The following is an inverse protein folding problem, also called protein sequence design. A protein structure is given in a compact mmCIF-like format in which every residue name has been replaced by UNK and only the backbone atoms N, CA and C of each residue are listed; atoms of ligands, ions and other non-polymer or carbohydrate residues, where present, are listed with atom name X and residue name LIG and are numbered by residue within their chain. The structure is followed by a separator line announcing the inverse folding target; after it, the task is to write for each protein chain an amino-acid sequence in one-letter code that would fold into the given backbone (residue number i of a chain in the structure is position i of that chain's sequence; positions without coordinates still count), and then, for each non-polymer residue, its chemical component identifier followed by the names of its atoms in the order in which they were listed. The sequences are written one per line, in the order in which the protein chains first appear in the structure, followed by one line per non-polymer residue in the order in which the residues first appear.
data_IF_018576416858
#
_entry.id   IF_018576416858
#
_cell.length_a   1.000
_cell.length_b   1.000
_cell.length_c   1.000
_cell.angle_alpha   90.00
_cell.angle_beta   90.00
_cell.angle_gamma   90.00
#
_symmetry.space_group_name_H-M   'P 1'
#
loop_
_entity.id
_entity.type
_entity.pdbx_description
1 polymer ?
#
# COMPACT_ATOMS: atom_id res chain seq x y z
N UNK A 1 37.96 4.88 18.89
CA UNK A 1 36.23 5.00 18.30
C UNK A 1 36.09 4.01 18.63
N UNK A 2 34.60 4.63 19.14
CA UNK A 2 33.57 3.79 19.69
C UNK A 2 32.53 3.07 18.34
N UNK A 3 32.36 1.65 18.13
CA UNK A 3 31.59 1.65 17.55
C UNK A 3 30.50 1.39 17.83
N UNK A 4 29.56 2.17 16.86
CA UNK A 4 28.30 2.56 17.21
C UNK A 4 27.82 0.72 17.41
N UNK A 5 26.89 0.42 18.32
CA UNK A 5 26.13 -0.36 18.42
C UNK A 5 25.08 -0.75 17.36
N UNK A 6 25.70 -1.71 16.04
CA UNK A 6 24.19 -1.45 15.40
C UNK A 6 22.57 -1.76 16.19
N UNK A 7 21.78 -1.37 15.71
CA UNK A 7 19.95 -0.92 15.89
C UNK A 7 19.67 -2.34 15.63
N UNK A 8 19.04 -2.91 16.66
CA UNK A 8 18.13 -3.98 16.48
C UNK A 8 16.84 -3.54 15.76
N UNK A 9 16.21 -2.66 15.86
CA UNK A 9 14.84 -1.98 15.17
C UNK A 9 14.91 -1.21 14.58
N UNK A 10 13.40 -0.91 14.02
CA UNK A 10 13.44 0.54 12.81
C UNK A 10 13.04 1.84 14.16
N UNK A 11 12.62 3.02 13.03
CA UNK A 11 12.69 3.77 14.10
C UNK A 11 11.02 3.63 14.83
N UNK A 12 10.39 4.01 15.74
CA UNK A 12 9.06 3.82 16.75
C UNK A 12 8.26 4.36 14.86
N UNK A 13 8.73 5.99 14.55
CA UNK A 13 7.23 6.21 13.24
C UNK A 13 7.88 5.64 12.23
N UNK A 14 8.81 4.78 12.12
CA UNK A 14 8.20 4.18 10.96
C UNK A 14 7.56 2.42 10.79
N UNK A 15 7.62 2.00 11.74
CA UNK A 15 6.76 1.28 12.43
C UNK A 15 5.59 1.79 12.58
N UNK A 16 5.24 2.42 13.21
CA UNK A 16 3.86 3.66 13.20
C UNK A 16 3.20 3.30 11.53
N UNK A 17 3.92 3.87 10.86
CA UNK A 17 3.87 4.06 9.13
C UNK A 17 3.91 2.99 8.24
N UNK A 18 4.49 1.75 8.59
CA UNK A 18 3.94 0.77 8.22
C UNK A 18 2.56 0.05 8.43
N UNK A 19 2.30 -0.07 9.90
CA UNK A 19 1.11 -0.77 10.18
C UNK A 19 -0.44 -0.03 9.57
N UNK A 20 -0.34 1.51 9.73
CA UNK A 20 -1.33 2.51 9.23
C UNK A 20 -1.03 2.61 8.05
N UNK A 21 -0.28 2.68 6.87
CA UNK A 21 -0.03 2.44 5.28
C UNK A 21 -0.55 0.80 5.29
N UNK A 22 -0.44 -0.39 5.99
CA UNK A 22 -1.18 -1.88 5.89
C UNK A 22 -2.34 -1.68 6.14
N UNK A 23 -3.15 -1.45 7.24
CA UNK A 23 -4.19 -1.27 7.37
C UNK A 23 -5.37 -0.47 6.50
N UNK A 24 -4.36 0.73 6.44
CA UNK A 24 -5.44 1.30 5.27
C UNK A 24 -5.29 1.12 3.56
N UNK A 25 -4.45 -0.36 3.23
CA UNK A 25 -4.14 -0.51 2.20
C UNK A 25 -5.50 -1.49 2.00
N UNK A 26 -5.20 -2.37 3.05
CA UNK A 26 -6.26 -3.69 3.32
C UNK A 26 -7.73 -3.19 3.20
N UNK A 27 -8.20 -2.18 3.79
CA UNK A 27 -9.19 -1.33 3.74
C UNK A 27 -9.84 -1.21 2.38
N UNK A 28 -8.95 -0.37 1.84
CA UNK A 28 -8.71 -0.20 0.67
C UNK A 28 -9.16 -1.30 -0.79
N UNK A 29 -8.54 -2.01 -0.46
CA UNK A 29 -8.69 -3.90 -1.45
C UNK A 29 -9.95 -4.51 -1.45
N UNK A 30 -10.43 -4.10 0.08
CA UNK A 30 -11.92 -4.56 0.60
C UNK A 30 -13.06 -3.87 0.45
N UNK A 31 -12.54 -2.55 0.17
CA UNK A 31 -13.76 -1.49 -0.17
C UNK A 31 -13.76 -1.12 -1.44
N UNK A 32 -12.65 -1.53 -2.48
CA UNK A 32 -12.71 -2.02 -3.77
C UNK A 32 -13.41 -2.76 -4.30
N UNK A 33 -13.17 -3.63 -3.97
CA UNK A 33 -13.81 -4.90 -4.26
C UNK A 33 -15.16 -5.35 -3.85
N UNK A 34 -15.48 -5.16 -2.30
CA UNK A 34 -16.89 -5.58 -1.95
C UNK A 34 -17.63 -4.72 -2.02
N UNK A 35 -17.14 -3.73 -1.95
CA UNK A 35 -18.45 -1.80 -1.92
C UNK A 35 -18.19 -1.83 -3.06
N UNK A 36 -17.36 -1.21 -4.05
CA UNK A 36 -17.40 -0.38 -5.25
C UNK A 36 -17.37 -0.85 -6.18
N UNK A 37 -16.92 -2.23 -6.61
CA UNK A 37 -17.23 -3.04 -8.03
C UNK A 37 -18.79 -3.37 -8.03
N UNK A 38 -19.25 -3.69 -7.13
CA UNK A 38 -20.20 -4.59 -7.11
C UNK A 38 -21.58 -3.18 -7.61
N UNK A 39 -20.80 -2.22 -6.95
CA UNK A 39 -22.41 -1.12 -6.81
C UNK A 39 -22.71 -0.11 -8.27
N UNK A 40 -23.85 -0.22 -8.68
CA UNK A 40 -24.03 0.49 -9.68
C UNK A 40 -24.06 1.89 -9.80
N UNK A 41 -23.63 2.69 -11.03
CA UNK A 41 -22.83 3.89 -11.12
C UNK A 41 -23.64 4.70 -11.15
N UNK A 42 -25.16 4.40 -11.32
CA UNK A 42 -26.36 5.28 -10.80
C UNK A 42 -26.38 5.35 -9.03
N UNK A 43 -26.09 4.55 -8.06
CA UNK A 43 -26.48 4.49 -7.29
C UNK A 43 -25.96 5.71 -6.36
N UNK A 44 -27.21 6.19 -5.32
CA UNK A 44 -26.58 7.36 -4.75
C UNK A 44 -25.65 7.83 -3.72
N UNK A 45 -24.96 6.89 -3.29
CA UNK A 45 -24.06 6.68 -2.26
C UNK A 45 -22.78 6.53 -3.00
N UNK A 46 -22.32 6.15 -4.04
CA UNK A 46 -21.43 5.73 -5.38
C UNK A 46 -20.74 6.44 -5.00
N UNK A 47 -20.85 7.96 -4.73
CA UNK A 47 -20.20 9.23 -5.28
C UNK A 47 -19.35 9.90 -3.74
N UNK A 48 -19.95 9.39 -2.07
CA UNK A 48 -19.11 9.62 -1.28
C UNK A 48 -18.26 8.29 -1.10
N UNK A 49 -18.62 6.97 -1.27
CA UNK A 49 -17.48 5.61 -1.40
C UNK A 49 -16.36 6.38 -2.21
N UNK A 50 -17.04 6.62 -3.59
CA UNK A 50 -15.67 7.15 -4.46
C UNK A 50 -15.27 8.14 -3.84
N UNK A 51 -15.59 9.32 -3.40
CA UNK A 51 -14.78 10.08 -2.78
C UNK A 51 -13.42 9.93 -1.28
N UNK A 52 -14.16 8.85 -1.21
CA UNK A 52 -13.32 8.55 0.91
C UNK A 52 -12.00 7.61 -0.16
N UNK A 53 -12.38 6.68 -1.63
CA UNK A 53 -11.62 5.87 -1.82
C UNK A 53 -10.63 6.61 -2.77
N UNK A 54 -10.77 7.35 -3.12
CA UNK A 54 -10.10 9.22 -4.09
C UNK A 54 -8.71 9.45 -3.00
N UNK A 55 -9.47 9.88 -1.97
CA UNK A 55 -8.99 10.55 -0.92
C UNK A 55 -7.76 9.90 -0.25
N UNK A 56 -8.53 8.32 0.52
CA UNK A 56 -7.37 7.56 1.23
C UNK A 56 -6.20 7.19 0.46
N UNK A 57 -6.67 6.61 -1.10
CA UNK A 57 -5.82 6.69 -1.72
C UNK A 57 -4.79 7.46 -2.03
N UNK A 58 -5.03 9.07 -1.96
CA UNK A 58 -3.79 9.77 -2.06
C UNK A 58 -2.89 9.81 -0.75
N UNK A 59 -4.03 9.51 0.14
CA UNK A 59 -3.57 9.76 1.65
C UNK A 59 -1.96 8.74 1.62
N UNK A 60 -2.40 7.38 1.49
CA UNK A 60 -1.65 6.04 1.31
C UNK A 60 -0.54 6.80 0.40
N UNK A 61 -0.55 7.37 -1.03
CA UNK A 61 0.54 7.63 -1.84
C UNK A 61 1.59 8.37 -0.66
N UNK A 62 0.62 9.31 -0.18
CA UNK A 62 1.81 10.35 0.71
C UNK A 62 2.43 9.94 2.01
N UNK A 63 1.53 9.28 2.38
CA UNK A 63 2.22 8.10 3.70
C UNK A 63 3.56 7.39 3.62
N UNK A 64 3.30 6.36 2.16
CA UNK A 64 4.37 5.99 1.61
C UNK A 64 5.66 6.96 0.83
N UNK A 65 5.29 7.79 0.43
CA UNK A 65 6.63 8.32 0.23
C UNK A 65 6.83 9.35 1.63
N UNK A 66 6.47 9.55 3.03
CA UNK A 66 7.26 10.02 4.18
C UNK A 66 7.66 8.81 4.04
N UNK A 67 7.23 7.43 4.81
CA UNK A 67 7.53 6.43 5.06
C UNK A 67 8.89 5.94 4.39
N UNK A 68 9.59 6.16 3.22
CA UNK A 68 10.17 5.77 2.15
C UNK A 68 11.32 7.39 2.79
N UNK A 69 11.10 8.16 2.52
CA UNK A 69 12.37 9.23 3.07
C UNK A 69 12.33 8.63 4.53
N UNK A 70 11.80 8.95 5.52
CA UNK A 70 11.92 8.37 6.87
C UNK A 70 13.18 7.05 7.10
N UNK A 71 12.89 6.42 6.06
CA UNK A 71 13.67 4.76 5.82
C UNK A 71 15.35 4.91 5.55
N UNK A 72 14.97 5.91 4.39
CA UNK A 72 16.42 6.58 3.91
C UNK A 72 16.92 7.48 5.30
N UNK A 73 16.57 8.15 5.56
CA UNK A 73 17.19 9.18 6.59
C UNK A 73 17.50 8.70 8.61
N UNK A 74 17.09 7.33 8.59
CA UNK A 74 17.36 6.92 9.98
C UNK A 74 18.05 5.43 9.83
N UNK A 75 18.40 5.34 11.17
CA UNK A 75 19.38 4.13 10.90
C UNK A 75 18.78 2.40 11.08
N UNK A 76 18.70 2.29 10.42
CA UNK A 76 18.20 0.81 10.14
C UNK A 76 18.72 -0.86 10.66
N UNK A 77 18.17 -1.77 11.19
CA UNK A 77 18.80 -3.05 11.19
C UNK A 77 19.49 -3.63 10.29
N UNK A 78 20.96 -3.86 10.43
CA UNK A 78 21.55 -4.80 9.58
C UNK A 78 19.98 -5.94 8.56
N UNK A 79 20.32 -5.67 7.39
CA UNK A 79 19.54 -6.76 6.29
C UNK A 79 20.41 -8.61 6.82
N UNK A 80 19.52 -9.23 7.26
CA UNK A 80 19.75 -10.47 7.72
C UNK A 80 19.89 -11.30 6.30
N UNK A 81 20.92 -11.33 5.38
CA UNK A 81 21.17 -11.42 3.64
C UNK A 81 21.66 -13.06 4.26
N UNK A 82 21.51 -14.02 4.30
CA UNK A 82 21.92 -15.26 3.69
C UNK A 82 22.55 -15.62 2.68
N UNK A 83 22.59 -14.93 1.35
CA UNK A 83 22.83 -14.86 0.03
C UNK A 83 21.92 -15.47 -0.72
N UNK A 84 20.80 -16.60 -0.46
CA UNK A 84 19.74 -17.51 -0.30
C UNK A 84 18.82 -17.25 -1.57
N UNK A 85 17.76 -17.77 -2.14
CA UNK A 85 17.29 -17.41 -3.02
C UNK A 85 15.77 -16.38 -2.58
N UNK A 86 15.51 -17.57 -1.17
CA UNK A 86 14.71 -16.66 -0.18
C UNK A 86 15.20 -14.60 -0.11
N UNK A 87 16.32 -14.37 0.04
CA UNK A 87 16.73 -12.79 0.44
C UNK A 87 16.06 -12.20 -1.24
N UNK A 88 16.45 -12.63 -2.18
CA UNK A 88 15.98 -12.34 -3.63
C UNK A 88 14.53 -12.23 -4.14
N UNK A 89 13.62 -13.20 -3.38
CA UNK A 89 11.96 -13.39 -3.56
C UNK A 89 11.83 -11.58 -2.23
N UNK A 90 12.47 -11.70 -1.41
CA UNK A 90 11.82 -10.55 -0.40
C UNK A 90 12.58 -9.44 -0.64
N UNK A 91 13.48 -8.90 -0.95
CA UNK A 91 13.66 -7.78 -2.02
C UNK A 91 12.72 -7.33 -3.38
N UNK A 92 13.00 -8.22 -3.85
CA UNK A 92 11.87 -8.68 -5.28
C UNK A 92 10.40 -7.79 -5.06
N UNK A 93 9.45 -8.75 -3.55
CA UNK A 93 8.37 -8.36 -2.93
C UNK A 93 8.45 -6.52 -2.27
N UNK A 94 9.58 -6.67 -1.79
CA UNK A 94 9.33 -5.04 -1.22
C UNK A 94 9.66 -3.82 -2.23
N UNK A 95 10.13 -4.43 -3.21
CA UNK A 95 10.02 -3.77 -4.70
C UNK A 95 9.02 -3.40 -4.97
N UNK A 96 8.48 -4.54 -5.46
CA UNK A 96 6.92 -4.78 -6.02
C UNK A 96 6.09 -3.94 -5.37
N UNK A 97 6.16 -3.91 -4.31
CA UNK A 97 4.98 -2.78 -3.18
C UNK A 97 5.47 -1.76 -3.75
N UNK A 98 6.53 -0.86 -3.84
CA UNK A 98 6.70 0.32 -3.99
C UNK A 98 6.35 1.03 -5.55
N UNK A 99 6.71 -0.31 -6.03
CA UNK A 99 6.15 -0.27 -7.40
C UNK A 99 4.57 0.04 -8.32
N UNK A 100 4.04 -0.77 -7.52
CA UNK A 100 2.08 -1.38 -7.49
C UNK A 100 1.67 0.28 -6.68
N UNK A 101 2.16 0.49 -5.34
CA UNK A 101 1.51 1.32 -4.84
C UNK A 101 1.87 2.98 -5.83
N UNK A 102 2.88 2.96 -6.16
CA UNK A 102 3.12 4.04 -7.46
C UNK A 102 2.00 3.81 -8.62
N UNK A 103 2.09 2.95 -9.37
CA UNK A 103 1.04 2.57 -10.09
C UNK A 103 0.05 2.59 -10.15
N UNK A 104 -0.48 2.18 -8.70
CA UNK A 104 -2.27 2.44 -8.46
C UNK A 104 -2.70 3.60 -8.44
N UNK A 105 -1.91 4.72 -7.94
CA UNK A 105 -1.68 6.51 -7.90
C UNK A 105 -1.74 7.05 -8.89
N UNK A 106 -1.31 6.09 -10.45
CA UNK A 106 -0.47 6.70 -11.50
C UNK A 106 -2.15 6.45 -12.50
N UNK A 107 -3.11 5.42 -12.24
CA UNK A 107 -3.84 4.86 -12.64
C UNK A 107 -5.14 5.34 -12.05
N UNK A 108 -5.10 5.16 -10.94
CA UNK A 108 -6.47 6.54 -10.30
C UNK A 108 -6.19 8.09 -10.33
N UNK A 109 -5.47 8.69 -10.44
CA UNK A 109 -5.20 9.93 -11.51
C UNK A 109 -5.63 9.94 -12.09
N UNK A 110 -5.09 9.41 -13.44
CA UNK A 110 -5.24 8.64 -14.54
C UNK A 110 -6.57 9.26 -15.19
N UNK A 111 -7.34 7.72 -14.58
CA UNK A 111 -9.31 7.75 -14.28
C UNK A 111 -9.43 9.00 -14.10
N UNK A 112 -9.15 9.50 -12.64
CA UNK A 112 -10.11 10.64 -11.68
C UNK A 112 -9.70 11.98 -13.03
N UNK A 113 -8.44 12.52 -13.53
CA UNK A 113 -8.27 13.60 -14.68
C UNK A 113 -9.05 13.19 -15.55
N UNK A 114 -8.53 11.97 -16.72
CA UNK A 114 -9.52 11.68 -18.06
C UNK A 114 -10.89 11.45 -17.82
N UNK A 115 -11.37 11.44 -17.00
CA UNK A 115 -12.70 11.05 -16.65
C UNK A 115 -13.49 12.40 -15.82
N UNK A 116 -12.88 13.05 -15.42
CA UNK A 116 -13.33 14.59 -15.18
C UNK A 116 -14.31 14.11 -13.12
N UNK A 117 -13.59 13.02 -13.01
CA UNK A 117 -14.39 12.12 -11.35
C UNK A 117 -13.38 13.25 -10.30
N UNK A 118 -12.87 13.90 -10.50
CA UNK A 118 -12.48 15.27 -9.42
C UNK A 118 -13.49 16.10 -9.48
N UNK A 119 -14.32 16.79 -10.40
CA UNK A 119 -15.15 17.87 -10.70
C UNK A 119 -16.46 16.91 -10.05
N UNK A 120 -16.86 15.58 -10.46
CA UNK A 120 -17.94 14.70 -10.26
C UNK A 120 -18.01 14.84 -8.70
N UNK A 121 -17.29 14.15 -8.12
CA UNK A 121 -16.85 13.21 -6.99
C UNK A 121 -16.75 14.11 -5.47
N UNK A 122 -15.37 15.46 -5.78
CA UNK A 122 -15.26 16.42 -4.64
C UNK A 122 -15.80 17.61 -4.88
N UNK A 123 -15.60 18.14 -6.45
CA UNK A 123 -16.48 19.70 -6.63
C UNK A 123 -18.13 19.30 -6.27
N UNK A 124 -18.53 17.95 -6.51
CA UNK A 124 -20.51 17.75 -6.72
C UNK A 124 -20.98 18.43 -7.80
N UNK A 125 -20.65 18.62 -8.88
CA UNK A 125 -20.80 19.56 -9.74
C UNK A 125 -22.24 19.43 -10.78
N UNK A 126 -22.93 18.21 -9.94
CA UNK A 126 -24.31 17.29 -10.17
C UNK A 126 -23.99 16.79 -11.88
N UNK A 127 -22.68 16.45 -12.38
CA UNK A 127 -22.90 15.22 -13.60
C UNK A 127 -22.63 13.98 -13.05
N UNK A 128 -23.84 13.17 -13.80
CA UNK A 128 -23.71 12.17 -13.30
C UNK A 128 -22.33 11.33 -13.98
N UNK A 129 -21.86 10.05 -12.66
CA UNK A 129 -20.87 9.13 -13.34
C UNK A 129 -20.94 8.82 -14.54
N UNK A 130 -19.81 8.66 -14.84
CA UNK A 130 -19.64 8.16 -16.59
C UNK A 130 -20.81 6.70 -16.80
N UNK A 131 -21.93 6.03 -17.37
CA UNK A 131 -21.88 5.19 -17.52
C UNK A 131 -21.68 3.38 -17.43
N UNK A 132 -19.86 3.21 -18.03
CA UNK A 132 -19.44 2.52 -17.88
C UNK A 132 -18.27 2.63 -17.11
N UNK A 133 -18.10 3.16 -16.62
CA UNK A 133 -16.92 3.66 -15.43
C UNK A 133 -16.09 2.36 -15.30
N UNK A 134 -17.09 1.00 -14.64
CA UNK A 134 -15.95 0.16 -14.62
C UNK A 134 -15.40 -1.22 -15.39
N UNK A 135 -15.73 -0.50 -16.55
CA UNK A 135 -14.70 -1.20 -17.80
C UNK A 135 -13.68 0.13 -18.81
N UNK A 136 -13.41 1.49 -17.98
CA UNK A 136 -12.61 2.34 -18.72
C UNK A 136 -11.24 1.43 -18.66
N UNK A 137 -10.24 1.40 -19.12
CA UNK A 137 -9.19 1.27 -19.50
C UNK A 137 -8.27 1.49 -18.21
N UNK A 138 -8.08 2.26 -17.92
CA UNK A 138 -7.52 2.99 -16.37
C UNK A 138 -8.24 2.42 -15.44
N UNK A 139 -9.62 2.15 -15.24
CA UNK A 139 -9.66 1.39 -13.67
C UNK A 139 -9.84 0.08 -13.88
N UNK A 140 -9.82 -0.73 -15.18
CA UNK A 140 -9.49 -1.94 -15.25
C UNK A 140 -7.71 -2.26 -15.30
N UNK A 141 -7.28 -1.39 -15.67
CA UNK A 141 -5.76 -1.77 -15.35
C UNK A 141 -5.46 -1.52 -13.41
N UNK A 142 -6.19 -0.36 -12.69
CA UNK A 142 -5.79 -0.51 -11.76
C UNK A 142 -6.68 -1.57 -10.54
N UNK A 143 -7.49 -2.18 -11.02
CA UNK A 143 -8.33 -3.16 -10.80
C UNK A 143 -7.36 -4.67 -10.99
N UNK A 144 -7.02 -4.68 -12.16
CA UNK A 144 -5.59 -5.77 -11.85
C UNK A 144 -4.42 -5.65 -11.01
N UNK A 145 -3.83 -4.18 -11.20
CA UNK A 145 -3.20 -3.87 -9.97
C UNK A 145 -3.25 -3.96 -8.75
N UNK A 146 -4.22 -3.95 -8.31
CA UNK A 146 -4.94 -3.85 -6.97
C UNK A 146 -5.06 -5.79 -6.55
N UNK A 147 -5.02 -6.25 -7.92
CA UNK A 147 -5.28 -7.82 -7.45
C UNK A 147 -3.89 -8.45 -7.39
N UNK A 148 -2.77 -7.88 -7.63
CA UNK A 148 -1.27 -7.88 -8.06
C UNK A 148 -1.08 -7.67 -6.87
N UNK A 149 -1.49 -6.32 -6.36
CA UNK A 149 -1.14 -5.91 -4.94
C UNK A 149 -1.69 -6.64 -3.70
N UNK A 150 -2.89 -7.25 -3.52
CA UNK A 150 -3.14 -8.29 -2.86
C UNK A 150 -2.50 -10.11 -2.99
N UNK A 151 -1.76 -10.03 -3.73
CA UNK A 151 -0.93 -11.39 -3.96
C UNK A 151 0.30 -10.94 -3.20
N UNK A 152 0.60 -10.25 -3.43
CA UNK A 152 1.81 -9.63 -3.11
C UNK A 152 1.94 -9.66 -1.15
N UNK A 153 0.54 -9.17 -0.56
CA UNK A 153 0.28 -8.67 0.85
C UNK A 153 0.36 -10.22 1.29
N UNK A 154 -0.48 -11.23 0.64
CA UNK A 154 -0.06 -12.56 1.25
C UNK A 154 1.06 -13.16 1.00
N UNK A 155 2.29 -13.13 0.30
CA UNK A 155 3.23 -13.75 -0.28
C UNK A 155 3.81 -12.96 1.27
N UNK A 156 3.86 -11.18 1.09
CA UNK A 156 4.61 -10.78 2.17
C UNK A 156 4.44 -11.46 3.92
N UNK A 157 2.94 -11.36 3.93
CA UNK A 157 2.58 -11.98 5.31
C UNK A 157 2.77 -13.65 5.10
N UNK A 158 2.88 -14.54 4.79
CA UNK A 158 3.40 -15.51 4.32
C UNK A 158 5.02 -15.79 4.46
N UNK A 159 5.92 -15.09 3.91
CA UNK A 159 7.10 -14.69 4.22
C UNK A 159 7.52 -14.20 5.85
N UNK A 160 7.20 -13.41 6.27
CA UNK A 160 6.45 -13.35 7.61
C UNK A 160 6.46 -14.33 8.13
N UNK A 161 5.28 -14.65 8.68
CA UNK A 161 5.12 -15.90 9.76
C UNK A 161 6.48 -17.50 9.54
N UNK A 162 6.72 -17.60 8.25
CA UNK A 162 7.86 -18.68 7.89
C UNK A 162 9.03 -17.87 8.69
N UNK A 163 9.44 -16.47 8.76
CA UNK A 163 10.52 -16.28 9.62
C UNK A 163 10.61 -17.20 11.42
N UNK A 164 9.27 -16.32 11.19
CA UNK A 164 8.66 -16.73 13.08
C UNK A 164 8.91 -17.98 12.83
N UNK A 165 8.13 -18.67 12.41
CA UNK A 165 7.53 -19.89 12.72
C UNK A 165 8.38 -21.32 11.99
N UNK A 166 9.32 -21.15 11.36
CA UNK A 166 9.67 -21.81 10.75
C UNK A 166 11.67 -21.37 10.98
N UNK A 167 11.83 -20.42 10.61
CA UNK A 167 13.49 -19.72 10.66
C UNK A 167 13.65 -19.62 12.19
N UNK A 168 12.73 -19.51 13.37
CA UNK A 168 12.59 -19.05 14.29
C UNK A 168 13.38 -17.43 14.62
N UNK A 169 13.35 -16.54 13.34
CA UNK A 169 14.72 -15.11 13.45
C UNK A 169 13.66 -14.46 14.11
N UNK A 170 14.57 -13.28 14.41
CA UNK A 170 13.81 -11.49 14.76
C UNK A 170 13.31 -11.11 13.72
N UNK A 171 13.30 -11.55 12.52
CA UNK A 171 13.11 -11.36 11.17
C UNK A 171 11.87 -9.79 11.92
N UNK A 172 10.69 -10.23 12.35
CA UNK A 172 9.39 -9.73 12.50
C UNK A 172 9.35 -8.68 14.09
N UNK A 173 10.24 -8.70 14.97
CA UNK A 173 10.74 -8.08 16.09
C UNK A 173 10.80 -6.74 15.56
N UNK A 174 11.26 -6.51 14.53
CA UNK A 174 12.22 -5.16 13.97
C UNK A 174 11.04 -4.75 13.53
N UNK A 175 10.19 -5.16 13.29
CA UNK A 175 8.24 -4.17 12.82
C UNK A 175 8.09 -3.83 13.91
N UNK A 176 8.05 -4.17 15.46
CA UNK A 176 7.28 -4.31 16.70
C UNK A 176 8.20 -2.95 17.47
N UNK A 177 6.61 -2.99 18.34
CA UNK A 177 7.31 -1.34 19.24
C UNK A 177 8.20 -2.08 20.42
N UNK A 178 8.96 -1.11 20.85
CA UNK A 178 9.98 -1.94 21.95
C UNK A 178 11.33 -0.81 21.47
N UNK A 179 11.89 -1.36 22.77
CA UNK A 179 13.77 -0.53 22.83
C UNK A 179 14.46 -0.91 21.37
N UNK A 180 15.02 0.23 21.19
CA UNK A 180 16.11 0.09 19.61
C UNK A 180 17.61 -0.58 20.47
N UNK A 181 17.82 -0.91 21.19
CA UNK A 181 19.16 -1.43 21.31
C UNK A 181 19.32 -2.91 21.58
#
# INVERSE_FOLDING_TARGET
MAIAQPVRRYHPVIVVLHWLIAALIVLMLLGGYFVIAPMPEDAPQKLDVLEIHMALGMAILGLMVIRLILRAVTARPPAEITGGPLDRVAVAVHGGFYLLVALMAVFGMWTAIGLHLNDIVFARNGAPLPPDLRHAPTVVAHGWAALVLALLIVLHVAGALYHRMVLRDEVMARMGFGARR
#
